data_IF_789938427115
#
_entry.id   IF_789938427115
#
_cell.length_a   1.000
_cell.length_b   1.000
_cell.length_c   1.000
_cell.angle_alpha   90.00
_cell.angle_beta   90.00
_cell.angle_gamma   90.00
#
_symmetry.space_group_name_H-M   'P 1'
#
loop_
_entity.id
_entity.type
_entity.pdbx_description
1 polymer ?
#
# COMPACT_ATOMS: atom_id res chain seq x y z
N UNK A 1 51.07 -30.23 -55.77
CA UNK A 1 51.77 -30.32 -54.60
C UNK A 1 51.78 -28.92 -54.28
N UNK A 2 50.74 -28.67 -53.57
CA UNK A 2 51.41 -28.28 -52.21
C UNK A 2 50.30 -28.16 -51.31
N UNK A 3 49.93 -28.74 -50.09
CA UNK A 3 48.89 -28.49 -48.36
C UNK A 3 47.78 -27.52 -48.30
N UNK A 4 46.78 -27.83 -47.82
CA UNK A 4 45.70 -26.98 -47.01
C UNK A 4 46.24 -26.67 -45.91
N UNK A 5 46.11 -25.59 -44.65
CA UNK A 5 45.44 -25.68 -44.23
C UNK A 5 44.05 -24.36 -43.73
N UNK A 6 43.08 -24.49 -43.64
CA UNK A 6 42.20 -24.72 -42.14
C UNK A 6 42.45 -23.55 -41.30
N UNK A 7 41.57 -22.71 -40.86
CA UNK A 7 41.24 -21.72 -40.06
C UNK A 7 39.76 -21.30 -40.48
N UNK A 8 38.54 -22.17 -39.55
CA UNK A 8 37.96 -22.32 -38.17
C UNK A 8 37.99 -20.89 -37.65
N UNK A 9 36.25 -20.64 -37.49
CA UNK A 9 35.57 -19.70 -36.44
C UNK A 9 35.98 -18.51 -36.48
N UNK A 10 35.02 -17.33 -35.96
CA UNK A 10 34.31 -17.50 -34.76
C UNK A 10 32.71 -16.81 -35.18
N UNK A 11 31.78 -17.26 -34.90
CA UNK A 11 30.01 -16.79 -34.61
C UNK A 11 30.11 -16.08 -33.71
N UNK A 12 29.82 -14.60 -33.53
CA UNK A 12 29.47 -13.41 -32.41
C UNK A 12 28.21 -13.61 -32.48
N UNK A 13 27.19 -14.16 -32.11
CA UNK A 13 25.65 -14.05 -32.03
C UNK A 13 25.83 -12.97 -30.67
N UNK A 14 25.53 -11.34 -30.98
CA UNK A 14 24.86 -10.64 -29.61
C UNK A 14 23.35 -10.80 -29.13
N UNK A 15 23.52 -11.58 -28.35
CA UNK A 15 22.68 -11.30 -27.77
C UNK A 15 22.42 -10.55 -26.65
N UNK A 16 21.41 -9.38 -27.22
CA UNK A 16 20.81 -8.23 -26.52
C UNK A 16 20.05 -9.03 -24.62
N UNK A 17 20.08 -9.00 -23.87
CA UNK A 17 19.63 -9.51 -22.42
C UNK A 17 18.96 -8.24 -22.36
N UNK A 18 17.08 -8.99 -22.68
CA UNK A 18 15.96 -8.22 -22.50
C UNK A 18 15.91 -8.10 -21.14
N UNK A 19 15.76 -6.89 -20.72
CA UNK A 19 15.43 -6.48 -19.32
C UNK A 19 14.37 -7.10 -18.78
N UNK A 20 14.48 -7.95 -18.36
CA UNK A 20 12.95 -8.13 -17.25
C UNK A 20 12.35 -7.37 -16.42
N UNK A 21 11.30 -6.70 -16.88
CA UNK A 21 11.13 -5.10 -16.15
C UNK A 21 10.30 -6.22 -15.07
N UNK A 22 10.99 -5.88 -13.85
CA UNK A 22 10.27 -6.34 -12.44
C UNK A 22 9.13 -5.47 -12.78
N UNK A 23 7.97 -6.62 -12.95
CA UNK A 23 6.67 -5.63 -12.33
C UNK A 23 6.66 -6.00 -11.28
N UNK A 24 7.47 -4.83 -9.68
CA UNK A 24 7.46 -5.01 -8.52
C UNK A 24 5.74 -5.20 -7.96
N UNK A 25 5.16 -5.64 -7.45
CA UNK A 25 3.82 -5.77 -6.98
C UNK A 25 3.15 -4.15 -6.72
N UNK A 26 2.11 -4.03 -7.01
CA UNK A 26 2.20 -2.16 -7.25
C UNK A 26 1.03 -2.36 -6.12
N UNK A 27 2.06 -2.11 -4.78
CA UNK A 27 1.28 -2.39 -3.46
C UNK A 27 0.04 -1.54 -3.82
N UNK A 28 -1.41 -0.90 -3.35
CA UNK A 28 -2.20 -1.03 -3.50
C UNK A 28 -2.35 0.65 -2.25
N UNK A 29 -2.34 1.40 -3.85
CA UNK A 29 -1.85 3.50 -3.05
C UNK A 29 -3.46 3.42 -2.71
N UNK A 30 -3.17 3.55 -1.34
CA UNK A 30 -3.60 3.85 -0.32
C UNK A 30 -3.96 5.01 0.11
N UNK A 31 -3.19 5.88 -0.20
CA UNK A 31 -2.75 7.02 0.12
C UNK A 31 -3.85 8.31 -0.22
N UNK A 32 -4.84 8.88 0.15
CA UNK A 32 -5.17 10.06 -0.45
C UNK A 32 -6.75 10.88 0.99
N UNK A 33 -7.15 11.08 0.75
CA UNK A 33 -8.42 11.77 1.31
C UNK A 33 -9.30 11.10 0.85
N UNK A 34 -9.69 10.29 1.65
CA UNK A 34 -10.88 9.58 1.84
C UNK A 34 -12.37 10.02 2.35
N UNK A 35 -13.69 10.02 1.87
CA UNK A 35 -14.62 10.02 2.06
C UNK A 35 -15.47 9.05 2.48
N UNK A 36 -15.97 8.89 4.31
CA UNK A 36 -16.81 7.79 4.05
C UNK A 36 -18.08 8.87 4.30
N UNK A 37 -19.43 7.91 3.69
CA UNK A 37 -20.52 8.57 4.46
C UNK A 37 -21.48 7.48 5.42
N UNK A 38 -21.90 7.64 6.36
CA UNK A 38 -22.47 6.88 6.57
C UNK A 38 -24.25 7.50 7.31
N UNK A 39 -24.83 7.15 7.54
CA UNK A 39 -26.40 7.62 7.63
C UNK A 39 -26.56 9.02 8.61
N UNK A 40 -25.65 9.24 9.55
CA UNK A 40 -25.64 10.11 10.04
C UNK A 40 -24.82 11.15 9.98
N UNK A 41 -23.38 11.25 9.12
CA UNK A 41 -22.25 11.80 8.76
C UNK A 41 -21.58 11.75 7.79
N UNK A 42 -21.07 12.50 6.72
CA UNK A 42 -20.00 12.61 5.82
C UNK A 42 -19.00 13.06 6.70
N UNK A 43 -17.82 11.92 6.95
CA UNK A 43 -16.37 11.75 7.08
C UNK A 43 -15.08 11.75 6.37
N UNK A 44 -14.49 12.91 6.75
CA UNK A 44 -12.88 12.85 5.68
C UNK A 44 -11.97 12.21 6.66
N UNK A 45 -11.24 11.23 6.09
CA UNK A 45 -10.15 10.48 6.05
C UNK A 45 -9.09 10.67 5.58
N UNK A 46 -7.63 10.95 6.07
CA UNK A 46 -6.22 11.41 5.40
C UNK A 46 -5.83 10.02 5.78
N UNK A 47 -4.80 9.53 4.45
CA UNK A 47 -4.17 8.71 4.77
C UNK A 47 -2.84 9.15 4.04
N UNK A 48 -1.81 8.48 5.03
CA UNK A 48 -0.31 9.76 4.74
C UNK A 48 0.58 8.61 4.44
N UNK A 49 1.65 8.68 3.69
CA UNK A 49 2.75 7.91 3.03
C UNK A 49 3.55 7.67 4.54
N UNK A 50 3.53 8.33 5.20
CA UNK A 50 4.27 8.52 6.60
C UNK A 50 3.66 7.24 7.25
N UNK A 51 2.85 6.00 7.11
CA UNK A 51 2.07 5.10 8.05
C UNK A 51 1.17 5.99 8.88
N UNK A 52 0.96 7.82 8.65
CA UNK A 52 -0.34 7.85 9.66
C UNK A 52 -1.84 8.16 9.00
N UNK A 53 -2.56 7.92 9.40
CA UNK A 53 -4.24 8.24 9.07
C UNK A 53 -5.03 9.42 9.94
N UNK A 54 -5.56 10.51 9.61
CA UNK A 54 -6.23 11.02 10.49
C UNK A 54 -7.82 11.02 10.11
N UNK A 55 -8.36 11.05 11.48
CA UNK A 55 -10.04 10.58 11.25
C UNK A 55 -9.55 11.84 12.10
N UNK A 56 -10.86 12.94 11.35
CA UNK A 56 -11.28 14.23 12.68
C UNK A 56 -9.49 14.30 13.07
N UNK A 57 -9.85 14.90 14.52
CA UNK A 57 -8.60 15.03 15.02
C UNK A 57 -7.75 14.32 15.56
N UNK A 58 -8.69 12.74 15.72
CA UNK A 58 -7.79 11.35 16.32
C UNK A 58 -6.68 11.23 14.75
N UNK A 59 -5.52 11.23 15.58
CA UNK A 59 -4.10 10.05 14.57
C UNK A 59 -4.31 8.55 14.49
N UNK A 60 -4.39 7.72 13.54
CA UNK A 60 -3.64 6.43 13.77
C UNK A 60 -2.56 6.22 13.01
N UNK A 61 -1.93 5.24 13.48
CA UNK A 61 -0.92 4.53 12.08
C UNK A 61 -1.73 3.70 11.38
N UNK A 62 -1.07 3.29 10.27
CA UNK A 62 -1.85 2.09 8.88
C UNK A 62 -0.63 1.38 7.86
N UNK A 63 -1.04 -0.30 8.29
CA UNK A 63 -0.39 -0.53 7.37
C UNK A 63 -0.75 -1.35 6.69
N UNK A 64 -0.89 -1.60 5.19
CA UNK A 64 -1.45 -3.05 4.65
C UNK A 64 -0.38 -4.38 4.88
N UNK A 65 -1.33 -5.25 4.79
CA UNK A 65 -0.59 -6.80 4.88
C UNK A 65 -1.78 -7.72 3.61
N UNK A 66 -0.99 -7.55 2.59
CA UNK A 66 -1.78 -9.02 1.48
C UNK A 66 -3.19 -7.88 1.39
N UNK A 67 -3.93 -8.27 1.42
CA UNK A 67 -5.51 -7.72 1.54
C UNK A 67 -6.16 -6.92 2.60
N UNK A 68 -5.25 -6.90 3.62
CA UNK A 68 -5.83 -6.18 5.10
C UNK A 68 -5.14 -4.74 5.62
N UNK A 69 -6.14 -4.64 6.00
CA UNK A 69 -5.67 -2.62 6.81
C UNK A 69 -5.54 -2.83 7.85
N UNK A 70 -4.75 -2.84 8.27
CA UNK A 70 -3.73 -2.84 10.03
C UNK A 70 -4.06 -1.48 10.32
N UNK A 71 -4.78 -0.92 11.69
CA UNK A 71 -5.37 0.50 11.97
C UNK A 71 -5.08 0.30 13.45
N UNK A 72 -4.51 1.41 14.13
CA UNK A 72 -4.05 1.43 15.43
C UNK A 72 -4.17 3.16 15.58
N UNK A 73 -4.94 3.13 16.83
CA UNK A 73 -5.05 4.34 17.57
C UNK A 73 -4.84 4.25 18.75
N UNK A 74 -3.97 5.98 19.46
CA UNK A 74 -3.47 5.92 20.75
C UNK A 74 -2.62 4.57 21.27
N UNK A 75 -3.35 3.51 22.00
CA UNK A 75 -2.84 2.85 22.77
C UNK A 75 -2.09 1.45 22.38
N UNK A 76 -1.74 1.75 20.86
CA UNK A 76 -1.25 0.78 20.24
C UNK A 76 -2.08 -0.83 19.96
N UNK A 77 -3.00 -1.05 20.06
CA UNK A 77 -3.96 -1.73 19.96
C UNK A 77 -3.96 -2.07 18.49
N UNK A 78 -3.88 -2.79 17.73
CA UNK A 78 -4.36 -3.16 16.01
C UNK A 78 -5.88 -3.78 15.79
N UNK A 79 -6.28 -2.92 14.82
CA UNK A 79 -7.58 -3.18 14.76
C UNK A 79 -7.25 -3.98 13.00
N UNK A 80 -7.64 -4.95 12.53
CA UNK A 80 -7.35 -5.42 11.20
C UNK A 80 -8.96 -5.42 10.68
N UNK A 81 -9.23 -5.09 8.95
CA UNK A 81 -9.90 -5.00 8.88
C UNK A 81 -9.59 -5.71 7.18
N UNK A 82 -10.05 -6.23 6.47
CA UNK A 82 -10.68 -6.70 5.23
C UNK A 82 -10.30 -5.56 4.07
N UNK A 83 -9.55 -5.29 3.11
CA UNK A 83 -9.93 -4.26 2.24
C UNK A 83 -10.29 -4.57 0.72
N UNK A 84 -10.54 -3.61 0.28
CA UNK A 84 -10.73 -3.40 -1.41
C UNK A 84 -10.79 -2.47 -1.93
N UNK A 85 -9.26 -2.57 -2.59
CA UNK A 85 -8.95 -0.80 -3.08
C UNK A 85 -9.22 -1.11 -4.96
N UNK A 86 -10.48 -0.51 -5.36
CA UNK A 86 -10.57 -0.08 -6.92
C UNK A 86 -10.81 1.10 -7.18
N UNK A 87 -9.41 1.87 -7.62
CA UNK A 87 -9.09 3.08 -7.96
C UNK A 87 -9.47 3.99 -6.82
N UNK A 88 -10.66 4.40 -7.25
CA UNK A 88 -11.23 5.90 -6.12
C UNK A 88 -11.88 5.25 -5.45
N UNK A 89 -12.29 3.96 -5.32
CA UNK A 89 -13.04 3.16 -4.11
C UNK A 89 -12.72 2.04 -3.14
N UNK A 90 -12.79 2.48 -2.02
CA UNK A 90 -12.27 1.49 -0.66
C UNK A 90 -13.25 0.99 -0.02
N UNK A 91 -13.36 -0.30 -0.42
CA UNK A 91 -14.29 -0.73 0.87
C UNK A 91 -13.82 -1.59 1.75
N UNK A 92 -13.99 -1.64 3.15
CA UNK A 92 -13.10 -1.49 4.16
C UNK A 92 -14.33 -2.63 4.88
N UNK A 93 -13.74 -3.96 5.55
CA UNK A 93 -15.05 -5.12 6.47
C UNK A 93 -14.44 -5.31 7.06
N UNK A 94 -14.91 -6.65 8.47
CA UNK A 94 -14.85 -7.38 9.36
C UNK A 94 -14.21 -6.21 10.44
N UNK A 95 -13.24 -6.33 11.64
CA UNK A 95 -12.91 -5.93 12.63
C UNK A 95 -14.16 -5.81 13.57
N UNK A 96 -14.14 -4.66 13.97
CA UNK A 96 -15.60 -3.84 14.56
C UNK A 96 -16.65 -2.98 13.74
N UNK A 97 -16.84 -3.43 12.58
CA UNK A 97 -18.12 -3.13 11.44
C UNK A 97 -18.96 -4.26 11.62
N UNK A 98 -19.95 -3.67 11.83
CA UNK A 98 -21.40 -4.75 11.50
C UNK A 98 -21.51 -5.02 10.04
N UNK A 99 -20.89 -3.98 9.12
CA UNK A 99 -21.93 -4.10 7.47
C UNK A 99 -20.22 -3.49 7.25
N UNK A 100 -20.05 -3.93 5.63
CA UNK A 100 -18.42 -3.55 5.05
C UNK A 100 -19.36 -1.94 4.74
N UNK A 101 -18.15 -1.07 4.89
CA UNK A 101 -18.00 0.64 4.60
C UNK A 101 -17.07 0.99 3.14
N UNK A 102 -17.84 1.48 2.42
CA UNK A 102 -17.42 1.93 1.32
C UNK A 102 -17.18 3.58 1.54
N UNK A 103 -15.47 3.92 1.15
CA UNK A 103 -15.17 5.29 1.23
C UNK A 103 -15.08 5.96 0.01
N UNK A 104 -15.10 6.87 -0.88
CA UNK A 104 -14.70 7.64 -1.94
C UNK A 104 -13.48 8.39 -1.71
N UNK A 105 -12.59 8.34 -2.81
CA UNK A 105 -11.42 9.41 -2.68
C UNK A 105 -11.46 10.17 -3.21
N UNK A 106 -11.48 11.54 -2.81
CA UNK A 106 -12.00 12.90 -3.20
C UNK A 106 -10.34 13.55 -3.45
N UNK A 107 -9.49 13.18 -3.28
CA UNK A 107 -8.18 13.70 -3.43
C UNK A 107 -6.77 13.53 -2.62
N UNK A 108 -5.99 14.09 -3.27
CA UNK A 108 -4.74 13.87 -2.31
C UNK A 108 -4.40 13.73 -0.80
N UNK A 109 -3.71 13.05 0.15
CA UNK A 109 -3.43 13.21 1.12
C UNK A 109 -2.84 14.71 1.79
N UNK A 110 -3.18 15.45 2.64
CA UNK A 110 -2.70 16.25 3.26
C UNK A 110 -1.60 16.13 4.12
N UNK A 111 -0.62 17.08 4.48
CA UNK A 111 0.68 16.33 5.35
C UNK A 111 0.14 16.80 6.58
N UNK A 112 0.59 16.16 7.71
CA UNK A 112 0.26 16.05 8.82
C UNK A 112 1.07 17.27 9.34
N UNK A 113 0.46 17.66 10.40
CA UNK A 113 1.52 19.12 11.06
C UNK A 113 3.02 18.26 11.74
N UNK A 114 3.90 18.34 12.09
CA UNK A 114 5.24 17.61 12.21
C UNK A 114 5.48 17.76 13.81
N UNK A 115 4.09 18.14 14.61
CA UNK A 115 3.72 18.22 15.99
C UNK A 115 3.13 17.19 16.23
N UNK A 116 2.46 17.10 15.35
CA UNK A 116 1.04 15.45 15.71
C UNK A 116 1.81 14.28 15.43
N UNK A 117 1.65 13.55 17.01
CA UNK A 117 2.56 12.26 16.92
C UNK A 117 1.97 11.13 16.21
N UNK A 118 2.57 10.19 15.49
CA UNK A 118 2.04 9.04 15.08
C UNK A 118 2.10 7.84 15.80
N UNK A 119 1.58 6.72 16.42
CA UNK A 119 1.20 5.81 17.43
C UNK A 119 2.74 5.19 17.06
N UNK A 120 3.08 4.13 17.73
CA UNK A 120 4.35 3.00 17.29
C UNK A 120 4.00 2.36 16.81
N UNK A 121 4.79 2.09 15.44
CA UNK A 121 4.79 0.86 14.74
C UNK A 121 4.63 -0.18 15.60
N UNK A 122 3.84 -1.29 14.91
CA UNK A 122 4.22 -2.63 15.70
C UNK A 122 5.86 -3.25 15.59
N UNK A 123 6.14 -4.08 16.92
CA UNK A 123 7.25 -4.99 17.07
C UNK A 123 7.45 -5.61 15.76
N UNK A 124 8.70 -5.85 15.04
CA UNK A 124 9.16 -6.32 13.60
C UNK A 124 8.60 -7.74 13.80
N UNK A 125 8.61 -8.14 14.62
CA UNK A 125 8.12 -9.68 15.20
C UNK A 125 6.50 -10.37 14.74
N UNK A 126 5.33 -9.00 14.89
CA UNK A 126 4.07 -8.63 14.72
C UNK A 126 3.98 -8.93 13.42
N UNK A 127 3.13 -10.43 12.42
CA UNK A 127 3.10 -10.59 11.53
C UNK A 127 1.38 -10.23 11.49
N UNK A 128 1.19 -10.40 10.05
CA UNK A 128 -0.54 -10.23 10.35
C UNK A 128 -0.92 -12.18 10.24
N UNK A 129 -1.76 -12.72 10.78
CA UNK A 129 -2.28 -14.05 11.53
C UNK A 129 -3.26 -14.20 10.26
#
# INVERSE_FOLDING_TARGET
MTRLPLLLAALVAVTTPLAAQSTAPRHPRLEGTWQAKTEDEIRNITVRTDSSAQFGEQVARWRVVADSLWITVGDGVWQVYGMKLDGEKLTISGGDLEKPVTLRRIGPATARADSVAIPAPPPPTERAW
#
